data_IF_889579171728
#
_entry.id   IF_889579171728
#
_cell.length_a   1.000
_cell.length_b   1.000
_cell.length_c   1.000
_cell.angle_alpha   90.00
_cell.angle_beta   90.00
_cell.angle_gamma   90.00
#
_symmetry.space_group_name_H-M   'P 1'
#
loop_
_entity.id
_entity.type
_entity.pdbx_description
1 polymer ?
#
# COMPACT_ATOMS: atom_id res chain seq x y z
N UNK A 1 16.14 17.63 -9.48
CA UNK A 1 15.16 17.21 -8.71
C UNK A 1 15.64 17.09 -7.49
N UNK A 2 15.51 17.45 -6.42
CA UNK A 2 15.70 16.95 -4.94
C UNK A 2 15.29 15.80 -4.65
N UNK A 3 16.05 14.19 -5.16
CA UNK A 3 15.59 13.31 -4.80
C UNK A 3 15.25 13.17 -2.97
N UNK A 4 13.87 12.48 -2.73
CA UNK A 4 13.70 12.38 -1.30
C UNK A 4 14.64 11.31 -0.99
N UNK A 5 15.36 11.75 -0.08
CA UNK A 5 16.30 11.14 1.04
C UNK A 5 15.59 10.08 1.57
N UNK A 6 14.59 10.13 2.06
CA UNK A 6 13.53 9.35 3.04
C UNK A 6 13.13 8.16 1.84
N UNK A 7 12.90 7.45 2.21
CA UNK A 7 12.12 6.53 1.76
C UNK A 7 11.29 5.51 2.50
N UNK A 8 10.26 4.58 1.90
CA UNK A 8 9.73 3.24 2.49
C UNK A 8 10.53 2.32 1.73
N UNK A 9 10.56 0.66 2.14
CA UNK A 9 10.60 -0.28 1.23
C UNK A 9 10.46 -1.84 1.61
N UNK A 10 10.26 -2.50 0.64
CA UNK A 10 10.00 -4.12 1.14
C UNK A 10 10.52 -4.66 0.10
N UNK A 11 10.80 -5.90 -0.11
CA UNK A 11 11.08 -7.57 -0.39
C UNK A 11 9.75 -8.11 -1.11
N UNK A 12 9.78 -7.83 -2.22
CA UNK A 12 8.42 -8.50 -3.43
C UNK A 12 9.11 -9.67 -3.81
N UNK A 13 7.99 -10.89 -3.12
CA UNK A 13 8.31 -12.46 -3.78
C UNK A 13 7.73 -12.72 -4.89
N UNK A 14 8.61 -13.23 -6.21
CA UNK A 14 8.65 -13.30 -7.86
C UNK A 14 9.01 -14.79 -7.69
N UNK A 15 8.17 -15.63 -7.56
CA UNK A 15 7.64 -17.02 -7.61
C UNK A 15 6.57 -17.80 -8.78
N UNK A 16 8.08 -19.16 -8.99
CA UNK A 16 7.13 -19.59 -10.11
C UNK A 16 5.87 -20.53 -9.48
N UNK A 17 5.28 -20.22 -10.73
CA UNK A 17 3.69 -21.36 -10.24
C UNK A 17 3.59 -22.33 -9.19
N UNK A 18 2.52 -22.75 -8.53
CA UNK A 18 2.98 -23.71 -7.78
C UNK A 18 2.20 -25.21 -8.42
N UNK A 19 1.52 -24.92 -9.46
CA UNK A 19 0.70 -26.22 -10.16
C UNK A 19 0.52 -25.82 -11.55
N UNK A 20 0.54 -26.13 -12.55
CA UNK A 20 -0.25 -26.12 -14.18
C UNK A 20 -1.26 -25.56 -13.87
N UNK A 21 -2.38 -25.31 -13.79
CA UNK A 21 -3.04 -24.30 -13.76
C UNK A 21 -2.28 -22.78 -13.22
N UNK A 22 -1.68 -22.97 -12.16
CA UNK A 22 -1.41 -21.37 -12.00
C UNK A 22 -0.23 -21.23 -13.02
N UNK A 23 0.52 -21.64 -13.63
CA UNK A 23 1.02 -21.54 -14.94
C UNK A 23 0.53 -21.30 -15.89
N UNK A 24 -0.12 -21.96 -16.57
CA UNK A 24 -1.23 -21.66 -17.77
C UNK A 24 -1.68 -20.28 -17.74
N UNK A 25 -2.12 -19.99 -16.69
CA UNK A 25 -2.91 -18.71 -16.46
C UNK A 25 -2.02 -17.37 -16.20
N UNK A 26 -0.74 -17.39 -15.89
CA UNK A 26 0.22 -16.84 -15.87
C UNK A 26 0.83 -16.46 -17.23
N UNK A 27 1.10 -17.99 -18.22
CA UNK A 27 1.37 -17.26 -19.44
C UNK A 27 0.25 -17.04 -20.21
N UNK A 28 -0.74 -17.30 -20.04
CA UNK A 28 -1.82 -16.35 -20.54
C UNK A 28 -2.30 -14.75 -19.95
N UNK A 29 -1.47 -14.63 -19.26
CA UNK A 29 -1.48 -13.08 -18.83
C UNK A 29 -0.62 -12.94 -19.30
N UNK A 30 0.79 -13.08 -19.49
CA UNK A 30 2.16 -12.56 -20.00
C UNK A 30 1.94 -12.73 -21.49
N UNK A 31 0.59 -13.33 -22.40
CA UNK A 31 0.78 -13.59 -23.90
C UNK A 31 1.23 -12.70 -24.67
N UNK A 32 0.82 -11.72 -24.56
CA UNK A 32 1.04 -10.29 -25.28
C UNK A 32 1.80 -9.61 -24.87
N UNK A 33 3.35 -9.69 -24.22
CA UNK A 33 4.07 -8.74 -24.01
C UNK A 33 5.12 -9.42 -24.74
N UNK A 34 6.02 -8.53 -25.32
CA UNK A 34 7.37 -9.24 -26.41
C UNK A 34 8.50 -9.51 -25.37
N UNK A 35 8.28 -10.89 -24.94
CA UNK A 35 9.11 -11.85 -23.81
C UNK A 35 9.09 -13.40 -24.34
N UNK A 36 10.01 -14.00 -24.64
CA UNK A 36 10.19 -15.35 -25.08
C UNK A 36 9.63 -16.56 -23.98
N UNK A 37 9.05 -16.10 -23.24
CA UNK A 37 9.01 -16.63 -21.60
C UNK A 37 7.74 -15.93 -21.12
N UNK A 38 6.98 -16.67 -20.38
CA UNK A 38 6.04 -15.46 -20.16
C UNK A 38 5.35 -15.68 -18.61
N UNK A 39 7.02 -15.87 -17.86
CA UNK A 39 6.84 -16.29 -16.50
C UNK A 39 6.98 -14.50 -15.89
N UNK A 40 6.76 -14.61 -14.77
CA UNK A 40 6.74 -12.65 -14.23
C UNK A 40 8.35 -12.83 -13.90
N UNK A 41 9.58 -13.54 -13.67
CA UNK A 41 10.90 -13.48 -14.04
C UNK A 41 11.04 -13.04 -14.91
N UNK A 42 10.85 -13.17 -16.19
CA UNK A 42 11.06 -12.52 -17.74
C UNK A 42 10.56 -11.37 -17.57
N UNK A 43 9.46 -10.70 -16.66
CA UNK A 43 8.95 -9.26 -16.84
C UNK A 43 10.10 -8.51 -16.12
N UNK A 44 10.98 -9.25 -15.33
CA UNK A 44 11.78 -8.31 -14.72
C UNK A 44 13.01 -8.51 -15.82
N UNK A 45 13.75 -9.44 -16.00
CA UNK A 45 14.57 -9.67 -16.59
C UNK A 45 14.61 -9.02 -18.42
N UNK A 46 13.76 -9.18 -18.79
CA UNK A 46 13.54 -8.23 -20.18
C UNK A 46 12.55 -7.13 -19.97
N UNK A 47 13.22 -6.21 -18.74
CA UNK A 47 11.98 -5.19 -18.45
C UNK A 47 11.95 -4.18 -19.20
N UNK A 48 13.49 -3.83 -19.89
CA UNK A 48 13.48 -2.92 -21.33
C UNK A 48 12.59 -2.69 -21.97
N UNK A 49 12.34 -3.86 -22.93
CA UNK A 49 11.65 -4.15 -23.84
C UNK A 49 9.92 -4.27 -23.36
N UNK A 50 9.53 -4.46 -22.15
CA UNK A 50 8.71 -5.02 -21.59
C UNK A 50 7.85 -3.35 -21.58
N UNK A 51 8.88 -2.44 -20.25
CA UNK A 51 8.03 -1.06 -20.86
C UNK A 51 8.54 -0.50 -21.74
N UNK A 52 8.70 -0.43 -22.87
CA UNK A 52 8.72 0.08 -23.87
C UNK A 52 7.92 -0.46 -24.67
N UNK A 53 7.44 -1.40 -24.58
CA UNK A 53 5.85 -2.05 -25.02
C UNK A 53 5.17 -1.41 -24.25
N UNK A 54 4.64 -1.16 -23.07
CA UNK A 54 3.76 -0.81 -22.15
C UNK A 54 3.45 0.64 -22.57
N UNK A 55 4.26 1.25 -22.92
CA UNK A 55 4.32 2.75 -23.29
C UNK A 55 4.08 3.28 -24.47
N UNK A 56 4.57 2.22 -25.57
CA UNK A 56 4.07 2.44 -27.03
C UNK A 56 2.67 1.77 -27.29
N UNK A 57 2.14 0.89 -26.87
CA UNK A 57 0.58 -0.03 -26.66
C UNK A 57 -0.19 0.12 -26.00
N UNK A 58 0.18 -0.04 -25.30
CA UNK A 58 -1.22 -0.35 -23.18
C UNK A 58 -1.40 1.04 -22.79
N UNK A 59 -0.69 2.12 -22.53
CA UNK A 59 -0.75 3.49 -22.59
C UNK A 59 -1.17 2.94 -20.53
N UNK A 60 -0.74 1.61 -19.63
CA UNK A 60 -0.48 1.59 -18.86
C UNK A 60 -0.13 1.45 -18.19
N UNK A 61 0.29 2.02 -16.93
CA UNK A 61 1.86 1.76 -16.25
C UNK A 61 2.10 0.40 -16.00
N UNK A 62 3.47 0.06 -15.96
CA UNK A 62 4.19 -1.34 -15.36
C UNK A 62 3.71 -1.11 -14.31
N UNK A 63 2.81 -2.18 -13.60
CA UNK A 63 2.55 -2.94 -12.05
C UNK A 63 3.44 -3.86 -11.48
N UNK A 64 3.04 -3.67 -10.08
CA UNK A 64 3.67 -4.49 -9.38
C UNK A 64 3.24 -4.88 -8.18
N UNK A 65 3.24 -6.10 -7.22
CA UNK A 65 2.59 -6.34 -6.01
C UNK A 65 2.97 -5.29 -5.01
N UNK A 66 2.35 -5.05 -4.50
CA UNK A 66 3.03 -3.76 -3.35
C UNK A 66 2.57 -3.49 -1.98
N UNK A 67 3.05 -3.61 -1.29
CA UNK A 67 2.26 -2.95 0.29
C UNK A 67 1.18 -1.75 0.07
N UNK A 68 0.03 -1.93 0.89
CA UNK A 68 -0.77 -0.50 0.83
C UNK A 68 -0.05 0.64 1.33
N UNK A 69 0.86 0.63 2.20
CA UNK A 69 1.62 1.39 2.61
C UNK A 69 2.62 2.45 0.99
N UNK A 70 2.91 1.50 0.51
CA UNK A 70 3.84 2.76 -0.52
C UNK A 70 3.39 3.40 -1.24
N UNK A 71 4.34 5.05 -1.45
CA UNK A 71 3.85 5.79 -1.88
C UNK A 71 5.27 5.75 -3.16
N UNK A 72 4.75 7.30 -4.17
CA UNK A 72 6.01 7.68 -5.23
C UNK A 72 6.95 7.48 -4.36
N UNK A 73 7.98 7.29 -5.35
CA UNK A 73 9.50 7.20 -3.89
C UNK A 73 10.25 6.51 -3.67
N UNK A 74 8.90 5.59 -3.35
CA UNK A 74 9.62 4.03 -2.38
C UNK A 74 10.39 3.20 -3.11
N UNK A 75 11.39 2.31 -2.75
CA UNK A 75 12.08 1.25 -3.26
C UNK A 75 11.30 -0.18 -3.04
N UNK A 76 11.17 -0.84 -4.17
CA UNK A 76 10.50 -2.11 -4.46
C UNK A 76 11.53 -3.05 -4.87
N UNK A 77 12.27 -4.05 -3.48
CA UNK A 77 13.23 -4.96 -3.91
C UNK A 77 12.34 -6.63 -4.81
N UNK A 78 12.95 -7.12 -5.66
CA UNK A 78 12.14 -8.33 -6.01
C UNK A 78 13.54 -9.33 -5.54
N UNK A 79 12.76 -10.42 -5.26
CA UNK A 79 13.75 -11.42 -4.23
C UNK A 79 12.60 -12.83 -5.10
N UNK A 80 13.65 -13.38 -5.74
CA UNK A 80 13.22 -15.19 -6.25
C UNK A 80 12.82 -15.97 -5.34
N UNK A 81 11.81 -16.02 -4.97
CA UNK A 81 11.43 -17.45 -3.78
C UNK A 81 12.45 -18.52 -3.93
N UNK A 82 12.84 -19.05 -2.49
CA UNK A 82 13.35 -20.38 -2.54
C UNK A 82 12.70 -21.44 -3.38
N UNK A 83 11.15 -21.33 -3.08
CA UNK A 83 10.04 -22.01 -3.21
C UNK A 83 10.06 -22.64 -4.46
N UNK A 84 10.13 -21.64 -5.42
CA UNK A 84 10.46 -21.80 -7.21
C UNK A 84 11.13 -22.95 -7.92
N UNK A 85 12.25 -23.19 -6.77
CA UNK A 85 12.87 -25.06 -7.20
C UNK A 85 12.33 -25.65 -7.11
N UNK A 86 11.24 -25.67 -5.98
CA UNK A 86 10.48 -27.42 -5.63
C UNK A 86 8.99 -27.43 -6.94
N UNK A 87 8.43 -25.84 -7.06
CA UNK A 87 7.40 -25.53 -7.67
C UNK A 87 7.93 -25.94 -8.86
N UNK A 88 8.90 -25.60 -9.68
CA UNK A 88 9.34 -25.68 -11.27
C UNK A 88 9.53 -27.14 -11.46
N UNK A 89 10.20 -28.23 -10.85
CA UNK A 89 10.53 -29.38 -10.31
C UNK A 89 9.08 -30.34 -10.59
N UNK A 90 7.52 -29.53 -10.02
CA UNK A 90 6.57 -30.26 -9.21
C UNK A 90 5.71 -29.93 -10.54
N UNK A 91 5.93 -29.11 -11.42
CA UNK A 91 4.81 -28.53 -12.33
C UNK A 91 5.15 -29.13 -13.70
N UNK A 92 6.96 -29.49 -13.96
CA UNK A 92 7.64 -30.21 -14.71
C UNK A 92 7.05 -31.78 -14.98
N UNK A 93 6.66 -32.70 -13.50
CA UNK A 93 6.38 -33.96 -13.20
C UNK A 93 4.94 -33.67 -13.50
N UNK A 94 3.85 -32.86 -13.39
CA UNK A 94 2.82 -32.55 -13.97
C UNK A 94 2.73 -33.08 -15.26
N UNK A 95 3.30 -32.53 -16.09
CA UNK A 95 3.81 -32.13 -17.56
C UNK A 95 4.32 -33.67 -18.20
N UNK A 96 4.58 -34.79 -17.40
CA UNK A 96 4.71 -35.50 -17.93
C UNK A 96 3.97 -36.64 -18.75
N UNK A 97 4.20 -36.34 -20.07
CA UNK A 97 3.38 -37.15 -21.30
C UNK A 97 2.32 -36.19 -22.06
N UNK A 98 2.65 -34.89 -21.85
CA UNK A 98 1.84 -33.65 -22.24
C UNK A 98 2.81 -33.24 -23.46
N UNK A 99 1.98 -33.08 -24.68
CA UNK A 99 2.97 -32.48 -26.35
C UNK A 99 2.83 -31.37 -26.29
N UNK A 100 2.24 -30.63 -25.44
CA UNK A 100 2.25 -28.36 -26.25
C UNK A 100 3.58 -28.14 -25.43
N UNK A 101 4.18 -27.68 -26.41
CA UNK A 101 5.81 -27.64 -26.76
C UNK A 101 5.87 -26.40 -25.61
N UNK A 102 4.84 -25.15 -26.47
CA UNK A 102 5.04 -24.27 -25.39
C UNK A 102 4.62 -24.24 -23.67
N UNK A 103 4.27 -24.77 -22.99
CA UNK A 103 3.97 -25.28 -21.55
C UNK A 103 5.06 -25.38 -21.35
N UNK A 104 5.60 -26.60 -21.65
CA UNK A 104 7.22 -27.74 -21.73
C UNK A 104 8.35 -26.44 -21.39
N UNK A 105 8.67 -25.48 -22.91
CA UNK A 105 9.04 -24.62 -22.65
C UNK A 105 9.20 -23.39 -21.68
N UNK A 106 8.10 -22.92 -21.48
CA UNK A 106 8.27 -22.25 -20.25
C UNK A 106 8.46 -22.85 -18.61
N UNK A 107 8.39 -24.09 -19.30
CA UNK A 107 8.89 -25.12 -17.38
C UNK A 107 10.27 -24.92 -17.48
N UNK A 108 11.14 -25.55 -18.49
CA UNK A 108 11.76 -25.70 -18.43
C UNK A 108 13.09 -24.38 -18.78
N UNK A 109 12.63 -23.52 -18.96
CA UNK A 109 13.21 -22.37 -18.53
C UNK A 109 12.76 -21.67 -17.14
N UNK A 110 11.93 -22.00 -16.47
CA UNK A 110 11.55 -21.79 -15.31
C UNK A 110 12.29 -22.60 -13.97
N UNK A 111 12.73 -24.03 -14.34
CA UNK A 111 13.71 -24.07 -13.15
C UNK A 111 15.15 -24.06 -13.87
N UNK A 112 15.25 -23.82 -14.87
CA UNK A 112 16.86 -23.02 -15.26
C UNK A 112 16.98 -21.69 -14.21
N UNK A 113 15.68 -20.95 -14.39
CA UNK A 113 15.64 -19.02 -14.03
C UNK A 113 15.78 -19.75 -12.26
N UNK A 114 15.03 -20.82 -11.79
CA UNK A 114 14.99 -21.16 -10.53
C UNK A 114 16.33 -22.09 -9.96
N UNK A 115 17.28 -22.34 -10.74
CA UNK A 115 18.80 -23.06 -10.34
C UNK A 115 19.73 -21.53 -10.19
N UNK A 116 19.31 -20.87 -10.87
CA UNK A 116 20.17 -19.71 -11.37
C UNK A 116 19.76 -18.62 -9.76
N UNK A 117 18.65 -18.15 -9.77
CA UNK A 117 17.97 -16.84 -8.96
C UNK A 117 17.56 -17.53 -7.74
N UNK A 118 16.78 -18.40 -7.03
CA UNK A 118 16.10 -18.83 -6.29
C UNK A 118 16.98 -18.99 -5.19
N UNK A 119 16.24 -18.08 -4.02
CA UNK A 119 16.68 -17.58 -2.77
C UNK A 119 17.44 -16.17 -3.34
N UNK A 120 17.30 -15.29 -4.19
CA UNK A 120 18.39 -14.40 -4.09
C UNK A 120 17.27 -12.90 -4.53
N UNK A 121 17.95 -11.63 -4.01
CA UNK A 121 17.32 -10.68 -4.18
C UNK A 121 18.30 -10.36 -5.41
N UNK A 122 17.28 -9.74 -6.62
CA UNK A 122 18.00 -9.99 -8.18
C UNK A 122 17.65 -8.43 -8.44
N UNK A 123 17.21 -7.44 -8.43
CA UNK A 123 17.24 -6.12 -8.53
C UNK A 123 15.87 -5.49 -7.34
N UNK A 124 16.04 -4.35 -8.05
CA UNK A 124 15.04 -3.34 -7.56
C UNK A 124 14.32 -2.40 -8.27
N UNK A 125 13.06 -1.75 -7.55
CA UNK A 125 12.81 -0.44 -8.45
C UNK A 125 12.36 0.46 -7.72
N UNK A 126 12.27 1.79 -8.06
CA UNK A 126 11.54 2.70 -7.60
C UNK A 126 9.85 2.99 -8.06
N UNK A 127 8.98 2.94 -6.92
CA UNK A 127 7.53 3.28 -7.41
C UNK A 127 7.44 4.54 -7.77
N UNK A 128 6.57 4.94 -8.71
CA UNK A 128 6.02 5.26 -9.72
C UNK A 128 4.73 6.38 -9.24
N UNK A 129 4.10 5.54 -8.50
CA UNK A 129 2.74 6.20 -7.82
C UNK A 129 2.63 5.17 -6.52
N UNK A 130 1.39 5.62 -5.84
CA UNK A 130 0.97 5.28 -4.74
C UNK A 130 0.30 3.86 -5.24
N UNK A 131 0.19 3.33 -4.21
CA UNK A 131 -0.32 1.58 -4.65
C UNK A 131 -2.02 2.17 -4.31
N UNK A 132 -2.63 0.99 -5.12
CA UNK A 132 -3.94 1.29 -5.38
C UNK A 132 -4.57 -0.26 -5.37
N UNK A 133 -5.96 -0.21 -5.36
CA UNK A 133 -6.48 -1.59 -5.67
C UNK A 133 -6.95 -1.92 -7.26
N UNK A 134 -6.44 -2.88 -7.52
CA UNK A 134 -6.74 -3.62 -9.02
C UNK A 134 -7.80 -4.05 -8.42
N UNK A 135 -8.81 -3.76 -8.86
CA UNK A 135 -10.20 -5.17 -9.07
C UNK A 135 -9.97 -5.62 -10.31
N UNK A 136 -10.07 -7.72 -10.28
CA UNK A 136 -10.11 -8.44 -11.14
C UNK A 136 -10.48 -8.18 -12.23
N UNK A 137 -9.32 -7.82 -13.50
CA UNK A 137 -9.53 -8.93 -14.58
C UNK A 137 -8.51 -9.17 -14.89
N UNK A 138 -8.44 -10.67 -14.71
CA UNK A 138 -7.06 -11.55 -15.08
C UNK A 138 -5.34 -11.76 -14.47
N UNK A 139 -5.54 -11.62 -13.09
CA UNK A 139 -4.35 -11.44 -12.14
C UNK A 139 -4.05 -12.89 -11.27
N UNK A 140 -2.86 -13.56 -10.87
CA UNK A 140 -3.09 -14.66 -10.37
C UNK A 140 -2.61 -14.10 -8.95
N UNK A 141 -2.43 -13.16 -8.47
CA UNK A 141 -1.97 -12.85 -7.19
C UNK A 141 -3.13 -13.14 -6.34
N UNK A 142 -3.18 -13.17 -5.33
CA UNK A 142 -4.08 -12.82 -3.99
C UNK A 142 -3.81 -11.92 -3.68
N UNK A 143 -3.06 -11.09 -3.75
CA UNK A 143 -2.62 -9.49 -3.42
C UNK A 143 -3.23 -8.75 -4.32
N UNK A 144 -4.46 -8.07 -4.24
CA UNK A 144 -5.34 -6.75 -5.26
C UNK A 144 -4.42 -5.26 -4.79
N UNK A 145 -3.25 -5.33 -4.33
CA UNK A 145 -2.92 -3.79 -4.37
C UNK A 145 -1.68 -4.05 -5.13
N UNK A 146 -1.16 -3.05 -5.84
CA UNK A 146 0.05 -2.84 -7.29
C UNK A 146 0.34 -1.26 -7.09
N UNK A 147 1.56 -1.24 -7.33
CA UNK A 147 1.86 0.03 -7.72
C UNK A 147 2.94 -0.08 -8.65
N UNK A 148 2.53 1.21 -9.39
CA UNK A 148 3.60 1.48 -10.79
C UNK A 148 4.77 1.51 -10.66
N UNK A 149 5.08 1.14 -11.18
CA UNK A 149 6.81 1.34 -11.09
C UNK A 149 8.25 1.41 -11.76
N UNK A 150 8.93 1.98 -11.77
CA UNK A 150 9.77 2.48 -12.78
C UNK A 150 11.49 2.49 -12.62
N UNK A 151 12.56 2.45 -13.28
CA UNK A 151 13.82 2.65 -13.61
C UNK A 151 13.91 1.07 -13.00
N UNK A 152 13.48 0.05 -13.32
CA UNK A 152 13.76 -1.72 -12.96
C UNK A 152 15.34 -1.75 -12.53
N UNK A 153 15.91 -2.08 -11.50
CA UNK A 153 17.65 -2.25 -12.02
C UNK A 153 17.91 -3.28 -11.34
N UNK A 154 18.70 -4.36 -12.12
CA UNK A 154 19.12 -6.15 -12.20
C UNK A 154 20.26 -5.72 -11.01
N UNK A 155 20.84 -6.46 -10.58
CA UNK A 155 22.14 -6.70 -9.67
C UNK A 155 22.71 -7.34 -10.80
N UNK A 156 23.94 -6.95 -11.19
CA UNK A 156 24.50 -8.20 -11.78
C UNK A 156 25.29 -9.59 -11.12
N UNK A 157 25.43 -9.23 -9.84
CA UNK A 157 25.61 -9.86 -8.82
C UNK A 157 24.48 -10.24 -8.02
N UNK A 158 23.31 -10.90 -8.08
CA UNK A 158 22.18 -10.92 -7.36
C UNK A 158 22.81 -11.16 -6.16
N UNK A 159 21.98 -11.17 -4.45
CA UNK A 159 22.42 -11.90 -3.43
C UNK A 159 21.58 -12.95 -3.14
N UNK A 160 22.56 -14.18 -2.48
CA UNK A 160 21.73 -15.19 -2.15
C UNK A 160 20.93 -14.97 -0.29
N UNK A 161 19.93 -14.91 0.19
CA UNK A 161 19.26 -15.28 1.49
C UNK A 161 20.19 -15.53 2.35
N UNK A 162 21.57 -17.03 2.04
CA UNK A 162 22.23 -16.69 3.76
C UNK A 162 22.81 -15.20 3.92
N UNK A 163 23.13 -14.39 3.11
CA UNK A 163 24.00 -13.11 3.20
C UNK A 163 23.24 -12.30 4.22
N UNK A 164 21.77 -12.23 3.90
CA UNK A 164 20.70 -11.10 4.40
C UNK A 164 19.68 -12.00 5.86
N UNK A 165 19.91 -12.76 5.41
CA UNK A 165 18.77 -13.59 6.55
C UNK A 165 18.85 -13.71 8.15
N UNK A 166 20.38 -13.18 8.25
CA UNK A 166 20.07 -13.06 9.69
C UNK A 166 19.49 -11.57 10.12
N UNK A 167 19.52 -10.58 9.43
CA UNK A 167 19.12 -9.35 9.88
C UNK A 167 17.66 -9.53 9.23
N UNK A 168 17.43 -9.37 7.85
CA UNK A 168 15.97 -9.64 6.93
C UNK A 168 15.75 -10.69 7.52
N UNK A 169 14.20 -11.22 7.68
CA UNK A 169 13.35 -12.27 7.31
C UNK A 169 12.47 -12.09 6.84
N UNK A 170 12.69 -12.62 5.45
CA UNK A 170 11.38 -12.96 4.19
C UNK A 170 10.05 -13.52 4.81
N UNK A 171 9.39 -12.97 4.77
CA UNK A 171 7.77 -13.44 5.58
C UNK A 171 7.60 -14.88 4.59
N UNK A 172 7.35 -15.71 5.55
CA UNK A 172 7.09 -17.15 5.07
C UNK A 172 5.63 -17.09 4.80
N UNK A 173 5.30 -17.23 2.97
CA UNK A 173 4.33 -17.44 2.31
C UNK A 173 3.50 -16.05 2.18
N UNK A 174 3.95 -14.83 2.51
CA UNK A 174 3.70 -13.63 2.23
C UNK A 174 4.40 -12.74 0.68
N UNK A 175 3.81 -12.28 0.09
CA UNK A 175 4.25 -11.96 -0.86
C UNK A 175 5.05 -10.78 -0.83
N UNK A 176 4.98 -9.63 0.13
CA UNK A 176 5.79 -8.71 0.63
C UNK A 176 6.31 -9.19 2.15
N UNK A 177 7.31 -8.61 2.07
CA UNK A 177 8.43 -8.01 3.63
C UNK A 177 8.98 -6.93 3.89
N UNK A 178 8.38 -5.98 4.88
CA UNK A 178 8.34 -4.88 4.75
C UNK A 178 10.20 -4.84 5.25
N UNK A 179 10.93 -3.62 4.79
CA UNK A 179 12.20 -3.16 5.05
C UNK A 179 12.32 -1.78 5.76
N UNK A 180 11.57 -2.38 7.00
CA UNK A 180 11.11 -1.47 8.11
C UNK A 180 12.09 -0.43 9.14
N UNK A 181 13.07 -1.18 9.43
CA UNK A 181 14.39 -0.66 9.73
C UNK A 181 15.50 0.27 9.09
N UNK A 182 15.70 1.09 9.06
CA UNK A 182 16.89 1.81 8.53
C UNK A 182 18.37 0.73 8.35
N UNK A 183 18.90 0.33 10.03
CA UNK A 183 20.18 -0.71 9.79
C UNK A 183 19.81 -1.63 9.63
N UNK A 184 18.63 -2.48 8.60
CA UNK A 184 18.49 -3.42 8.31
C UNK A 184 18.84 -2.98 6.05
N UNK A 185 18.43 -2.08 6.42
CA UNK A 185 18.51 -1.37 4.62
C UNK A 185 19.24 -1.23 4.61
N UNK A 186 20.54 -0.41 5.16
CA UNK A 186 21.68 0.22 4.90
C UNK A 186 22.78 -1.08 5.17
N UNK A 187 22.51 -2.32 5.66
CA UNK A 187 23.36 -3.16 6.03
C UNK A 187 22.60 -3.98 4.47
N UNK A 188 21.61 -4.40 3.74
CA UNK A 188 20.99 -4.76 2.81
C UNK A 188 22.07 -4.03 1.43
N UNK A 189 21.92 -2.40 1.98
CA UNK A 189 23.05 -1.92 0.87
C UNK A 189 24.03 -1.86 0.34
N UNK A 190 25.19 -2.57 1.82
CA UNK A 190 26.18 -2.45 2.16
C UNK A 190 26.46 -3.92 1.35
N UNK A 191 26.16 -4.83 1.58
CA UNK A 191 25.93 -6.37 0.61
C UNK A 191 25.71 -5.68 -0.55
N UNK A 192 24.70 -5.62 -1.47
CA UNK A 192 24.55 -4.84 -2.99
C UNK A 192 25.96 -4.07 -2.98
N UNK A 193 26.44 -3.11 -2.56
CA UNK A 193 27.31 -2.59 -2.96
C UNK A 193 28.77 -3.23 -2.79
N UNK A 194 29.01 -4.08 -2.45
CA UNK A 194 30.12 -5.15 -2.60
C UNK A 194 30.51 -5.62 -3.78
N UNK A 195 29.53 -5.74 -4.78
CA UNK A 195 29.57 -6.33 -6.14
C UNK A 195 28.86 -6.19 -7.12
N UNK A 196 27.91 -4.79 -6.71
CA UNK A 196 27.60 -3.85 -7.69
C UNK A 196 27.36 -2.86 -8.03
N UNK A 197 27.43 -2.11 -8.69
CA UNK A 197 27.18 -0.80 -8.69
C UNK A 197 25.45 -0.13 -8.63
N UNK A 198 25.43 0.32 -7.42
CA UNK A 198 24.13 1.15 -7.13
C UNK A 198 23.89 2.63 -8.14
N UNK A 199 22.74 2.70 -8.21
CA UNK A 199 22.38 3.70 -8.38
C UNK A 199 22.66 4.78 -7.60
N UNK A 200 22.57 6.11 -7.80
CA UNK A 200 22.27 7.35 -6.52
C UNK A 200 21.38 7.21 -5.89
N UNK A 201 20.16 7.26 -6.38
CA UNK A 201 19.14 7.05 -5.64
C UNK A 201 18.70 5.84 -4.58
N UNK A 202 19.18 4.13 -4.91
CA UNK A 202 19.58 3.57 -4.06
C UNK A 202 20.75 3.84 -2.96
N UNK A 203 21.65 4.02 -3.12
CA UNK A 203 22.99 4.84 -2.69
C UNK A 203 22.64 6.06 -1.61
N UNK A 204 21.99 6.94 -2.00
CA UNK A 204 21.44 8.05 -0.59
C UNK A 204 20.10 7.60 -0.38
N UNK A 205 19.11 6.78 -0.34
CA UNK A 205 18.18 6.16 0.11
C UNK A 205 18.46 6.04 1.51
N UNK A 206 17.78 6.33 2.27
CA UNK A 206 17.23 6.09 4.10
C UNK A 206 15.83 5.70 3.88
N UNK A 207 15.96 4.51 5.31
CA UNK A 207 14.19 4.39 5.73
C UNK A 207 13.66 5.87 6.31
N UNK A 208 12.84 6.22 6.27
CA UNK A 208 11.52 6.87 6.53
C UNK A 208 11.29 6.39 8.34
N UNK A 209 11.72 7.92 9.36
CA UNK A 209 10.88 7.47 10.49
C UNK A 209 10.36 6.63 10.76
N UNK A 210 9.92 5.43 11.17
CA UNK A 210 8.69 4.77 12.00
C UNK A 210 8.53 4.67 13.25
N UNK A 211 9.45 4.95 13.83
CA UNK A 211 10.20 5.30 15.44
C UNK A 211 8.96 5.84 16.11
N UNK A 212 7.93 5.63 16.47
CA UNK A 212 6.58 6.53 16.98
C UNK A 212 6.59 6.69 18.66
N UNK A 213 7.47 6.18 19.21
CA UNK A 213 7.84 5.81 20.43
C UNK A 213 7.55 7.08 21.21
N UNK A 214 7.74 8.06 20.43
CA UNK A 214 8.23 8.99 21.39
C UNK A 214 7.17 10.30 20.84
N UNK A 215 6.09 9.97 20.63
CA UNK A 215 5.14 10.66 19.72
C UNK A 215 3.94 11.18 20.87
N UNK A 216 4.03 12.49 21.27
CA UNK A 216 3.02 13.10 22.16
C UNK A 216 2.28 13.98 21.56
N UNK A 217 1.09 14.47 22.68
CA UNK A 217 0.35 16.01 22.15
C UNK A 217 0.99 17.18 22.30
N UNK A 218 2.37 17.25 22.54
CA UNK A 218 3.30 18.24 22.23
C UNK A 218 3.62 17.99 21.06
N UNK A 219 4.63 17.33 20.41
CA UNK A 219 5.05 16.81 19.27
C UNK A 219 4.52 16.14 18.34
N UNK A 220 3.84 15.34 17.96
CA UNK A 220 2.85 14.85 17.54
C UNK A 220 2.99 15.74 15.87
N UNK A 221 2.96 16.94 15.44
CA UNK A 221 2.82 17.76 14.38
C UNK A 221 4.33 17.65 13.41
N UNK A 222 5.15 17.90 14.76
CA UNK A 222 6.46 17.95 13.94
C UNK A 222 7.20 16.65 14.07
N UNK A 223 6.68 15.27 14.36
CA UNK A 223 6.62 13.93 14.17
C UNK A 223 6.13 13.23 12.64
N UNK A 224 4.99 13.21 13.54
CA UNK A 224 3.91 12.43 12.52
C UNK A 224 3.61 13.36 11.21
N UNK A 225 3.92 14.91 10.80
CA UNK A 225 3.29 15.75 9.64
C UNK A 225 4.98 15.70 9.09
N UNK A 226 6.16 15.10 9.83
CA UNK A 226 7.07 14.99 8.60
C UNK A 226 7.00 14.69 7.55
N UNK A 227 7.84 15.51 6.82
CA UNK A 227 8.30 14.00 5.34
C UNK A 227 9.33 12.63 5.30
N UNK A 228 9.71 12.48 6.68
CA UNK A 228 10.57 11.67 6.57
C UNK A 228 9.71 10.60 7.58
N UNK A 229 8.66 10.80 8.34
CA UNK A 229 7.57 9.78 8.86
C UNK A 229 7.06 8.96 8.01
N UNK A 230 6.86 7.55 8.25
CA UNK A 230 6.31 6.54 7.59
C UNK A 230 5.25 5.53 8.48
N UNK A 231 4.13 5.39 7.76
CA UNK A 231 3.18 4.46 8.56
C UNK A 231 2.73 3.01 7.65
N UNK A 232 3.18 1.94 8.63
CA UNK A 232 3.14 0.39 7.64
C UNK A 232 1.57 0.03 8.14
N UNK A 233 1.18 0.81 8.72
CA UNK A 233 -0.10 0.15 9.12
C UNK A 233 -1.17 1.06 9.84
N UNK A 234 -2.69 0.72 9.49
CA UNK A 234 -3.56 1.51 9.89
C UNK A 234 -3.95 1.78 12.02
N UNK A 235 -3.34 1.29 12.21
CA UNK A 235 -3.49 1.29 13.62
C UNK A 235 -2.36 2.28 14.52
N UNK A 236 -0.61 2.36 13.41
CA UNK A 236 -0.01 3.61 13.68
C UNK A 236 -0.46 4.74 13.66
N UNK A 237 -0.93 5.31 12.01
CA UNK A 237 -1.55 6.27 11.80
C UNK A 237 -3.00 6.77 12.60
N UNK A 238 -3.36 5.76 13.09
CA UNK A 238 -4.85 6.05 13.88
C UNK A 238 -3.99 6.64 15.40
N UNK A 239 -3.46 6.02 15.74
CA UNK A 239 -2.86 6.21 17.35
C UNK A 239 -1.58 7.64 17.11
N UNK A 240 -1.06 7.50 15.84
CA UNK A 240 0.27 8.66 15.83
C UNK A 240 -0.31 10.00 15.49
N UNK A 241 -1.35 9.60 14.36
CA UNK A 241 -1.45 11.16 13.80
C UNK A 241 -2.80 11.73 13.85
N UNK A 242 -3.99 10.66 13.28
CA UNK A 242 -5.26 10.85 13.32
C UNK A 242 -6.08 11.33 14.43
N UNK A 243 -5.90 10.46 15.76
CA UNK A 243 -6.34 10.03 17.04
C UNK A 243 -5.25 11.96 17.83
N UNK A 244 -4.50 12.54 17.23
CA UNK A 244 -3.86 13.66 17.65
C UNK A 244 -4.80 14.68 17.05
N UNK A 245 -4.87 14.65 15.75
CA UNK A 245 -5.58 15.94 14.55
C UNK A 245 -6.89 16.03 14.98
N UNK A 246 -8.03 14.50 15.35
CA UNK A 246 -9.05 14.93 15.67
C UNK A 246 -9.70 15.06 16.91
N UNK A 247 -8.34 14.92 17.96
CA UNK A 247 -9.05 15.86 19.44
C UNK A 247 -8.83 17.18 19.32
N UNK A 248 -8.06 17.79 18.65
CA UNK A 248 -7.48 19.22 18.34
C UNK A 248 -8.59 19.91 17.51
N UNK A 249 -8.92 19.56 16.31
CA UNK A 249 -10.18 19.87 15.99
C UNK A 249 -11.43 20.18 16.22
N UNK A 250 -12.07 18.98 16.45
CA UNK A 250 -13.19 18.79 17.38
C UNK A 250 -13.73 19.87 18.24
N UNK A 251 -14.98 19.98 18.34
CA UNK A 251 -15.35 20.95 19.55
C UNK A 251 -14.94 21.07 20.65
N UNK A 252 -14.71 21.73 21.33
CA UNK A 252 -14.16 21.97 22.79
C UNK A 252 -15.08 21.03 24.47
N UNK A 253 -14.31 20.07 24.60
CA UNK A 253 -14.97 19.53 25.64
C UNK A 253 -16.36 18.78 25.06
N UNK A 254 -16.03 18.10 24.04
CA UNK A 254 -16.73 17.04 23.43
C UNK A 254 -16.00 15.42 23.26
N UNK A 255 -16.96 14.18 22.89
CA UNK A 255 -15.47 13.16 23.19
C UNK A 255 -15.21 12.99 21.76
N UNK A 256 -14.19 12.38 21.34
CA UNK A 256 -13.96 11.79 20.49
C UNK A 256 -14.09 10.29 20.58
N UNK A 257 -15.38 9.67 19.82
CA UNK A 257 -15.90 8.65 19.81
C UNK A 257 -15.36 8.20 18.77
N UNK A 258 -15.02 6.12 18.77
CA UNK A 258 -14.37 5.74 18.08
C UNK A 258 -14.97 3.99 17.63
N UNK A 259 -15.30 3.65 17.12
CA UNK A 259 -15.83 2.25 16.13
C UNK A 259 -17.13 2.40 16.52
N UNK A 260 -17.59 3.43 16.21
CA UNK A 260 -19.60 3.99 15.49
C UNK A 260 -20.35 2.92 15.24
N UNK A 261 -21.13 1.83 15.34
CA UNK A 261 -22.24 1.20 14.82
C UNK A 261 -23.47 2.26 14.74
N UNK A 262 -23.21 2.31 13.43
CA UNK A 262 -24.21 3.27 12.74
C UNK A 262 -26.40 2.54 12.20
N UNK A 263 -26.96 3.14 12.10
CA UNK A 263 -28.22 2.71 12.34
C UNK A 263 -29.06 3.99 11.12
N UNK A 264 -29.88 2.87 10.42
CA UNK A 264 -30.73 3.60 9.55
C UNK A 264 -32.57 3.01 9.83
N UNK A 265 -33.27 3.58 10.26
CA UNK A 265 -34.77 3.12 10.36
C UNK A 265 -34.82 1.93 11.52
N UNK A 266 -33.51 1.93 12.29
CA UNK A 266 -33.16 1.03 13.19
C UNK A 266 -32.16 0.08 13.05
N UNK A 267 -31.90 0.04 11.80
CA UNK A 267 -31.02 -1.33 11.18
C UNK A 267 -29.16 -0.69 10.65
N UNK A 268 -28.67 -1.46 11.87
CA UNK A 268 -27.29 -1.44 11.23
C UNK A 268 -26.87 -0.80 10.03
N UNK A 269 -26.48 -0.25 9.54
CA UNK A 269 -25.75 -0.44 8.31
C UNK A 269 -24.46 -0.13 7.89
N UNK A 270 -24.11 -0.02 9.08
CA UNK A 270 -22.14 -0.49 8.90
C UNK A 270 -21.46 0.29 10.75
N UNK A 271 -20.32 0.21 10.23
CA UNK A 271 -19.70 1.11 11.58
C UNK A 271 -18.40 2.18 11.23
N UNK A 272 -18.54 3.34 11.48
CA UNK A 272 -17.72 4.16 10.97
C UNK A 272 -16.31 4.39 12.14
N UNK A 273 -15.32 4.27 12.00
CA UNK A 273 -14.00 4.26 12.60
C UNK A 273 -13.95 5.34 13.95
N UNK A 274 -14.77 6.75 13.07
CA UNK A 274 -14.99 7.60 14.18
C UNK A 274 -15.91 8.50 14.41
N UNK A 275 -16.50 9.04 15.36
CA UNK A 275 -17.46 10.38 15.56
C UNK A 275 -16.43 11.26 16.25
N UNK A 276 -16.77 12.72 15.53
CA UNK A 276 -16.58 13.73 16.34
C UNK A 276 -17.59 15.00 16.06
N UNK A 277 -17.63 15.84 17.06
CA UNK A 277 -18.51 16.93 17.24
C UNK A 277 -17.70 18.61 16.50
N UNK A 278 -18.33 18.89 15.25
CA UNK A 278 -17.46 19.96 14.78
C UNK A 278 -18.75 20.86 14.42
N UNK A 279 -18.74 22.29 15.16
CA UNK A 279 -19.88 23.19 15.10
C UNK A 279 -21.34 23.09 15.51
N UNK A 280 -20.94 21.95 16.87
CA UNK A 280 -22.13 21.70 17.56
C UNK A 280 -22.81 20.49 16.39
N UNK A 281 -22.25 20.11 15.27
CA UNK A 281 -22.47 18.71 14.19
C UNK A 281 -21.75 17.71 14.68
N UNK A 282 -22.31 16.12 14.73
CA UNK A 282 -21.48 15.27 14.42
C UNK A 282 -21.45 14.72 12.94
N UNK A 283 -19.74 14.75 12.75
CA UNK A 283 -19.27 14.62 11.76
C UNK A 283 -18.56 12.79 11.76
N UNK A 284 -18.85 11.81 10.82
CA UNK A 284 -18.36 10.87 10.61
C UNK A 284 -16.62 11.08 10.07
N UNK A 285 -15.76 9.76 10.71
CA UNK A 285 -14.02 9.81 9.98
C UNK A 285 -14.29 8.60 9.99
N UNK A 286 -13.62 8.44 8.60
CA UNK A 286 -13.17 7.07 8.41
C UNK A 286 -11.36 6.95 8.02
N UNK A 287 -11.04 6.15 8.88
CA UNK A 287 -9.27 6.65 8.78
C UNK A 287 -8.60 4.92 7.96
N UNK A 288 -8.08 5.40 7.03
CA UNK A 288 -7.41 4.36 6.45
C UNK A 288 -5.91 4.44 5.85
N UNK A 289 -4.90 3.60 6.07
CA UNK A 289 -3.78 3.72 5.48
C UNK A 289 -3.33 4.50 4.57
N UNK A 290 -4.32 4.12 2.90
CA UNK A 290 -4.32 4.72 2.14
C UNK A 290 -5.55 3.84 0.74
N UNK A 291 -6.13 5.15 0.82
CA UNK A 291 -7.30 5.52 0.18
C UNK A 291 -7.34 4.27 -0.98
N UNK A 292 -6.44 4.33 -2.06
CA UNK A 292 -6.47 4.29 -3.09
C UNK A 292 -6.36 3.16 -3.28
N UNK A 293 -5.91 1.92 -2.08
CA UNK A 293 -5.91 0.34 -1.74
C UNK A 293 -6.94 -0.02 -1.56
N UNK A 294 -8.28 0.95 -1.12
CA UNK A 294 -9.22 0.36 -0.91
C UNK A 294 -10.62 0.08 -1.59
N UNK A 295 -10.93 -1.11 -2.32
CA UNK A 295 -12.01 -1.65 -3.16
C UNK A 295 -13.20 -1.03 -3.54
N UNK A 296 -13.80 0.05 -2.28
CA UNK A 296 -15.11 0.80 -2.82
C UNK A 296 -15.27 1.57 -1.33
N UNK A 297 -14.55 2.96 -1.49
CA UNK A 297 -14.76 3.50 -0.40
C UNK A 297 -15.90 4.70 -0.24
N UNK A 298 -16.13 4.39 -1.24
CA UNK A 298 -17.41 5.10 -1.52
C UNK A 298 -18.74 4.39 -1.17
N UNK A 299 -19.06 2.95 -1.17
CA UNK A 299 -19.89 1.90 -0.24
C UNK A 299 -19.48 1.86 0.99
N UNK A 300 -18.65 2.06 1.58
CA UNK A 300 -17.91 2.26 3.06
C UNK A 300 -18.14 3.78 3.39
N UNK A 301 -18.54 4.52 2.94
CA UNK A 301 -18.85 5.62 3.40
C UNK A 301 -20.64 5.64 3.38
N UNK A 302 -21.42 5.26 2.51
CA UNK A 302 -22.11 5.13 2.04
C UNK A 302 -23.32 4.39 3.30
N UNK A 303 -22.57 3.74 4.44
CA UNK A 303 -23.09 3.16 5.39
C UNK A 303 -23.06 4.01 6.64
N UNK A 304 -22.22 4.93 7.01
CA UNK A 304 -22.97 5.84 7.74
C UNK A 304 -23.16 7.30 7.62
N UNK A 305 -23.08 7.88 6.37
CA UNK A 305 -24.38 9.16 5.63
C UNK A 305 -25.45 8.80 5.82
N UNK A 306 -26.49 9.24 6.00
CA UNK A 306 -27.69 9.41 6.25
C UNK A 306 -28.30 8.28 6.99
N UNK A 307 -27.80 8.37 8.33
CA UNK A 307 -28.58 7.60 9.24
C UNK A 307 -28.66 8.20 10.09
N UNK A 308 -29.83 7.44 10.92
CA UNK A 308 -30.40 8.29 11.96
C UNK A 308 -29.91 8.66 13.04
N UNK A 309 -28.76 7.34 13.58
CA UNK A 309 -28.17 7.43 14.78
C UNK A 309 -26.96 6.85 14.72
N UNK A 310 -26.14 6.61 15.56
CA UNK A 310 -24.59 5.75 15.74
C UNK A 310 -24.78 5.77 17.63
N UNK A 311 -23.45 4.75 17.93
CA UNK A 311 -23.77 3.79 18.97
C UNK A 311 -22.03 3.85 19.16
N UNK A 312 -21.12 4.01 19.96
CA UNK A 312 -19.75 3.59 19.73
C UNK A 312 -20.02 2.41 20.45
N UNK A 313 -19.23 1.49 20.26
CA UNK A 313 -18.97 0.29 20.59
C UNK A 313 -17.48 -0.20 21.56
N UNK A 314 -16.60 0.65 21.23
CA UNK A 314 -15.01 0.90 22.11
C UNK A 314 -15.61 1.74 23.18
N UNK A 315 -14.72 1.27 24.27
CA UNK A 315 -15.13 2.39 25.40
C UNK A 315 -16.63 2.49 26.21
N UNK A 316 -17.50 2.16 25.69
CA UNK A 316 -19.00 2.81 25.76
C UNK A 316 -19.89 1.98 26.87
N UNK A 317 -20.11 1.77 28.06
CA UNK A 317 -19.98 1.03 28.63
C UNK A 317 -21.49 1.35 29.41
N UNK A 318 -22.06 2.33 28.55
CA UNK A 318 -23.42 2.47 28.68
C UNK A 318 -24.33 2.49 27.19
N UNK A 319 -23.61 1.90 26.43
CA UNK A 319 -24.18 1.83 25.26
C UNK A 319 -24.84 2.83 24.47
N UNK A 320 -24.90 4.06 25.23
CA UNK A 320 -25.11 5.55 25.03
C UNK A 320 -24.97 5.81 23.40
N UNK A 321 -26.39 6.31 22.98
CA UNK A 321 -26.88 5.76 21.70
C UNK A 321 -27.14 7.37 21.17
N UNK A 322 -26.77 8.07 19.92
CA UNK A 322 -26.38 9.89 19.68
C UNK A 322 -26.94 9.74 18.56
N UNK A 323 -28.14 10.93 18.23
CA UNK A 323 -28.60 11.88 17.31
C UNK A 323 -27.65 11.74 16.04
N UNK A 324 -27.49 11.53 15.00
CA UNK A 324 -26.78 11.79 14.10
C UNK A 324 -27.11 13.06 13.25
N UNK A 325 -28.68 13.27 13.46
CA UNK A 325 -28.97 14.43 12.53
C UNK A 325 -28.68 13.98 11.14
N UNK A 326 -28.41 13.07 10.50
CA UNK A 326 -28.92 12.63 9.24
C UNK A 326 -27.42 13.46 8.34
N UNK A 327 -26.45 12.69 8.92
CA UNK A 327 -24.90 13.05 8.19
C UNK A 327 -24.88 12.94 7.20
N UNK A 328 -24.40 14.04 5.88
CA UNK A 328 -23.74 14.15 4.28
C UNK A 328 -22.78 14.17 4.17
N UNK A 329 -22.26 14.85 5.45
CA UNK A 329 -20.53 15.47 5.11
C UNK A 329 -19.53 13.93 5.83
N UNK A 330 -18.69 14.04 5.63
CA UNK A 330 -17.31 13.08 6.52
C UNK A 330 -16.54 13.02 5.96
N UNK A 331 -15.16 13.61 7.17
CA UNK A 331 -13.90 13.07 6.41
C UNK A 331 -13.23 12.00 6.52
N UNK A 332 -12.26 11.90 5.61
CA UNK A 332 -11.32 10.75 5.07
C UNK A 332 -10.35 11.06 5.71
N UNK A 333 -9.33 10.33 6.23
CA UNK A 333 -7.98 10.55 6.55
C UNK A 333 -7.23 9.29 6.56
N UNK A 334 -6.08 9.18 5.85
CA UNK A 334 -4.71 8.80 5.27
C UNK A 334 -3.65 9.25 5.59
N UNK A 335 -2.64 8.51 4.99
CA UNK A 335 -1.29 8.93 5.01
C UNK A 335 -1.00 9.57 4.17
N UNK A 336 -1.89 10.44 3.55
CA UNK A 336 -1.43 11.69 2.10
C UNK A 336 -1.95 12.64 2.78
N UNK A 337 -3.16 12.56 3.83
CA UNK A 337 -3.94 13.53 4.07
C UNK A 337 -5.33 13.72 4.60
N UNK A 338 -5.81 14.69 4.52
CA UNK A 338 -7.60 15.14 4.58
C UNK A 338 -8.06 14.97 3.61
N UNK A 339 -9.50 14.42 3.38
CA UNK A 339 -9.89 14.45 2.17
C UNK A 339 -11.48 15.09 2.81
N UNK A 340 -12.35 15.59 2.14
CA UNK A 340 -13.94 16.18 2.36
C UNK A 340 -14.42 15.01 1.13
N UNK A 341 -15.50 14.92 1.70
CA UNK A 341 -16.68 13.89 1.15
C UNK A 341 -17.86 14.37 1.69
N UNK A 342 -18.88 15.07 0.52
CA UNK A 342 -20.33 15.25 1.06
C UNK A 342 -21.07 14.32 -0.75
N UNK A 343 -22.59 13.65 0.22
CA UNK A 343 -23.76 13.22 -0.83
C UNK A 343 -23.04 12.08 -2.14
N UNK A 344 -22.34 11.73 -1.86
CA UNK A 344 -21.30 10.43 -2.91
C UNK A 344 -20.17 11.19 -3.62
N UNK A 345 -19.77 12.53 -3.69
CA UNK A 345 -18.29 12.66 -4.35
C UNK A 345 -17.60 13.46 -3.00
N UNK A 346 -16.16 13.34 -3.86
CA UNK A 346 -15.15 13.96 -2.98
C UNK A 346 -15.42 15.94 -3.41
N UNK A 347 -15.03 16.40 -2.49
CA UNK A 347 -15.13 17.67 -2.19
C UNK A 347 -13.93 18.75 -2.63
N UNK A 348 -13.29 19.07 -3.77
CA UNK A 348 -11.75 19.70 -4.34
C UNK A 348 -10.97 19.18 -4.19
N UNK A 349 -11.00 18.05 -3.81
CA UNK A 349 -9.80 17.21 -3.45
C UNK A 349 -10.59 15.20 -4.62
N UNK A 350 -9.39 14.61 -4.64
CA UNK A 350 -9.64 13.06 -4.97
C UNK A 350 -9.12 12.15 -4.13
N UNK A 351 -9.14 11.01 -4.81
CA UNK A 351 -8.37 9.98 -3.70
C UNK A 351 -6.89 9.89 -4.44
N UNK A 352 -5.63 9.87 -3.46
CA UNK A 352 -4.13 10.38 -3.98
C UNK A 352 -4.06 12.10 -3.57
N UNK A 353 -5.01 12.89 -3.81
CA UNK A 353 -5.07 14.32 -3.88
C UNK A 353 -5.69 14.39 -2.88
N UNK A 354 -4.91 14.73 -1.73
CA UNK A 354 -5.85 15.51 -0.36
C UNK A 354 -6.09 17.13 -0.38
N UNK A 355 -7.26 17.24 -0.01
CA UNK A 355 -7.05 18.92 0.47
C UNK A 355 -6.57 19.63 1.46
N UNK A 356 -6.45 18.65 2.48
CA UNK A 356 -4.67 19.02 3.45
C UNK A 356 -3.57 17.77 3.41
N UNK A 357 -2.83 18.20 2.33
CA UNK A 357 -1.64 17.19 2.44
C UNK A 357 -1.35 16.90 4.52
N UNK A 358 -0.83 15.87 4.84
CA UNK A 358 0.24 15.47 5.64
C UNK A 358 0.87 16.29 6.17
N UNK A 359 1.65 16.86 5.70
CA UNK A 359 2.45 17.59 5.74
C UNK A 359 2.38 19.39 6.60
N UNK A 360 1.36 19.34 6.10
CA UNK A 360 0.75 20.75 6.58
C UNK A 360 -0.74 20.50 7.79
N UNK A 361 -1.33 19.44 8.61
CA UNK A 361 -2.22 18.45 9.17
C UNK A 361 -1.79 19.34 10.70
N UNK A 362 -0.33 20.18 11.09
CA UNK A 362 -0.18 20.23 12.00
C UNK A 362 -0.88 21.84 11.99
N UNK A 363 -1.07 22.72 11.53
CA UNK A 363 -1.92 23.93 10.86
C UNK A 363 -3.27 23.37 11.24
N UNK A 364 -3.69 23.06 12.57
CA UNK A 364 -5.01 22.22 13.14
C UNK A 364 -6.14 23.12 12.99
N UNK A 365 -5.88 24.59 13.30
CA UNK A 365 -6.65 26.05 13.37
C UNK A 365 -7.42 26.63 12.28
N UNK A 366 -6.04 26.79 11.38
CA UNK A 366 -6.54 26.88 10.14
C UNK A 366 -7.40 25.95 9.21
N UNK A 367 -7.38 24.50 9.27
CA UNK A 367 -7.63 23.32 8.41
C UNK A 367 -9.01 23.13 9.36
N UNK A 368 -9.69 23.37 11.00
CA UNK A 368 -10.52 23.65 11.59
C UNK A 368 -11.45 24.02 11.11
N UNK A 369 -10.59 25.74 10.66
CA UNK A 369 -11.88 26.70 10.36
C UNK A 369 -12.52 26.57 8.83
N UNK A 370 -11.40 25.82 8.00
CA UNK A 370 -12.00 25.38 6.77
C UNK A 370 -13.05 24.27 6.51
N UNK A 371 -12.40 23.21 7.55
CA UNK A 371 -13.78 22.27 7.71
C UNK A 371 -15.01 22.71 8.22
N UNK A 372 -15.19 24.00 9.11
CA UNK A 372 -16.53 24.53 9.23
C UNK A 372 -16.84 25.27 8.36
N UNK A 373 -16.13 25.98 7.27
CA UNK A 373 -16.94 26.38 5.72
C UNK A 373 -17.24 25.05 4.90
N UNK A 374 -16.82 24.23 5.19
CA UNK A 374 -17.28 23.33 3.95
C UNK A 374 -18.71 22.50 4.40
N UNK A 375 -18.79 22.49 5.90
CA UNK A 375 -19.59 21.64 6.47
C UNK A 375 -21.02 23.18 6.76
N UNK A 376 -21.04 24.03 7.08
CA UNK A 376 -21.71 25.35 6.97
C UNK A 376 -22.67 25.29 5.62
N UNK A 377 -21.58 25.02 4.08
CA UNK A 377 -21.82 25.15 3.02
C UNK A 377 -22.98 23.79 2.37
N UNK A 378 -22.35 22.45 3.52
CA UNK A 378 -22.73 21.33 2.23
C UNK A 378 -23.79 20.70 3.47
N UNK A 379 -24.48 21.45 4.40
CA UNK A 379 -24.90 20.82 5.97
C UNK A 379 -26.59 20.95 5.35
#
# INVERSE_FOLDING_TARGET
>A
MSFNEYVQSAITAVAFPRDLDGLKKQIEKNQYLPIDYHLDMDLLLYNEDVFKYIEEYDNEPYNWSAPKWMSEGDILFYYHSKSSMNSSKNVLKELDGYEEDSLLKNVNHGVELAKEYAGKIIGFSEIAGPTEYFGFQNQHFKDRTFASVKNVHLFETPIDIELFSEFIKISPGGTNTPLSRDSDFQQLKELLSENNELPDYLKTAKIGNNNFRNVSKDNWREISCSISSSFLYEDQIRAYLIDYFLKEIKDNRTPLLEECDCFRDSKKTGTADYFMKLNSTWVPVEAKLNILSEKDIHHQLSKYLHIDSFRPTKRNKEQKEFDALNPKFALIIDQSGVYIYNEDEFIDCEPGEPLWPRIIMGETDKIRANIISYLDEFS
#
